data_IF_208044381789
#
_entry.id   IF_208044381789
#
_cell.length_a   1.000
_cell.length_b   1.000
_cell.length_c   1.000
_cell.angle_alpha   90.00
_cell.angle_beta   90.00
_cell.angle_gamma   90.00
#
_symmetry.space_group_name_H-M   'P 1'
#
loop_
_entity.id
_entity.type
_entity.pdbx_description
1 polymer ?
#
# COMPACT_ATOMS: atom_id res chain seq x y z
N UNK A 1 4.50 31.47 -5.89
CA UNK A 1 4.07 30.11 -5.60
C UNK A 1 4.57 29.09 -6.82
N UNK A 2 5.65 28.29 -7.06
CA UNK A 2 5.55 27.76 -8.27
C UNK A 2 4.24 26.38 -8.24
N UNK A 3 3.27 26.30 -8.76
CA UNK A 3 2.04 25.60 -8.93
C UNK A 3 2.37 24.14 -8.98
N UNK A 4 3.57 23.63 -10.02
CA UNK A 4 4.23 22.63 -10.13
C UNK A 4 5.05 21.86 -9.04
N UNK A 5 5.49 22.70 -7.92
CA UNK A 5 6.59 22.60 -6.64
C UNK A 5 5.56 22.02 -5.98
N UNK A 6 5.06 20.43 -5.84
CA UNK A 6 4.28 19.61 -5.29
C UNK A 6 5.05 19.08 -4.80
N UNK A 7 4.46 18.46 -3.18
CA UNK A 7 5.14 17.56 -2.37
C UNK A 7 5.18 15.69 -2.94
N UNK A 8 5.89 15.76 -4.01
CA UNK A 8 6.18 14.10 -4.89
C UNK A 8 6.43 12.74 -3.98
N UNK A 9 7.52 13.30 -2.79
CA UNK A 9 8.81 12.66 -2.39
C UNK A 9 8.42 12.59 -1.20
N UNK A 10 8.65 11.70 0.12
CA UNK A 10 9.34 11.49 1.02
C UNK A 10 10.64 12.13 1.27
N UNK A 11 10.99 13.69 1.96
CA UNK A 11 12.23 13.95 2.43
C UNK A 11 12.65 13.16 3.15
N UNK A 12 13.96 12.59 3.01
CA UNK A 12 14.25 11.49 4.33
C UNK A 12 15.70 11.82 4.28
N UNK A 13 16.18 11.25 6.00
CA UNK A 13 17.68 11.58 6.33
C UNK A 13 18.68 10.80 5.56
N UNK A 14 20.12 11.71 5.25
CA UNK A 14 21.09 10.88 5.01
C UNK A 14 21.64 9.96 5.40
N UNK A 15 21.58 9.48 6.84
CA UNK A 15 21.96 9.14 7.47
C UNK A 15 21.28 7.30 7.86
N UNK A 16 20.15 7.18 7.08
CA UNK A 16 19.30 6.09 7.07
C UNK A 16 19.71 4.56 7.09
N UNK A 17 21.34 4.81 6.40
CA UNK A 17 21.93 3.37 6.20
C UNK A 17 22.46 3.06 7.10
N UNK A 18 22.61 3.88 8.20
CA UNK A 18 23.04 3.24 9.42
C UNK A 18 22.10 1.85 10.24
N UNK A 19 20.90 1.68 10.20
CA UNK A 19 19.95 0.45 10.02
C UNK A 19 19.98 -0.44 9.19
N UNK A 20 20.63 -1.73 9.83
CA UNK A 20 20.40 -2.89 9.21
C UNK A 20 18.81 -3.73 8.69
N UNK A 21 18.83 -3.75 7.73
CA UNK A 21 17.15 -4.55 7.20
C UNK A 21 17.40 -5.53 7.03
N UNK A 22 16.78 -6.84 7.37
CA UNK A 22 16.96 -8.33 7.46
C UNK A 22 15.68 -8.25 6.59
N UNK A 23 15.12 -9.06 5.74
CA UNK A 23 14.21 -9.50 4.43
C UNK A 23 14.03 -10.72 4.98
N UNK A 24 12.70 -10.99 4.80
CA UNK A 24 11.73 -11.98 5.18
C UNK A 24 10.90 -12.35 3.53
N UNK A 25 11.09 -13.19 2.64
CA UNK A 25 10.88 -13.57 1.76
C UNK A 25 11.51 -12.85 0.82
N UNK A 26 10.96 -13.69 -0.45
CA UNK A 26 11.80 -13.96 -1.67
C UNK A 26 10.87 -13.58 -3.10
N UNK A 27 9.79 -13.39 -2.70
CA UNK A 27 8.64 -13.19 -3.61
C UNK A 27 9.30 -11.90 -4.92
N UNK A 28 7.86 -12.03 -5.78
CA UNK A 28 8.03 -10.71 -6.63
C UNK A 28 8.10 -9.52 -5.89
N UNK A 29 6.92 -9.08 -4.84
CA UNK A 29 6.87 -7.92 -4.11
C UNK A 29 8.43 -7.54 -4.08
N UNK A 30 9.04 -8.49 -3.18
CA UNK A 30 10.23 -8.17 -2.40
C UNK A 30 11.92 -7.95 -3.23
N UNK A 31 11.76 -9.24 -4.27
CA UNK A 31 12.85 -8.87 -5.32
C UNK A 31 12.63 -8.09 -6.21
N UNK A 32 11.55 -7.57 -6.88
CA UNK A 32 11.48 -6.28 -8.26
C UNK A 32 10.84 -4.83 -7.86
N UNK A 33 10.30 -4.89 -6.64
CA UNK A 33 10.09 -3.90 -5.74
C UNK A 33 10.87 -3.69 -4.61
N UNK A 34 10.30 -3.85 -3.60
CA UNK A 34 11.20 -3.78 -2.29
C UNK A 34 12.72 -3.18 -2.18
N UNK A 35 13.47 -4.06 -3.10
CA UNK A 35 14.87 -4.59 -2.87
C UNK A 35 15.59 -3.53 -4.11
N UNK A 36 14.60 -3.18 -4.95
CA UNK A 36 15.34 -2.15 -6.22
C UNK A 36 14.99 -0.58 -5.71
N UNK A 37 13.90 -0.22 -5.13
CA UNK A 37 13.85 0.64 -4.21
C UNK A 37 14.83 1.39 -3.16
N UNK A 38 14.89 0.01 -2.60
CA UNK A 38 16.38 0.21 -1.48
C UNK A 38 17.57 0.16 -2.21
N UNK A 39 17.72 -0.44 -3.01
CA UNK A 39 19.42 -0.13 -3.75
C UNK A 39 19.40 1.42 -4.14
N UNK A 40 17.94 1.93 -4.76
CA UNK A 40 18.09 3.04 -5.39
C UNK A 40 18.15 4.42 -4.21
N UNK A 41 17.48 4.20 -2.92
CA UNK A 41 17.60 4.90 -1.56
C UNK A 41 18.81 4.86 -1.24
N UNK A 42 20.09 4.02 -0.94
CA UNK A 42 20.80 3.62 -0.45
C UNK A 42 21.23 2.89 1.10
N UNK A 43 19.48 2.38 0.93
CA UNK A 43 19.31 1.56 2.52
C UNK A 43 20.11 0.29 2.44
N UNK A 44 20.48 -0.07 3.71
CA UNK A 44 21.60 -1.41 4.09
C UNK A 44 20.63 -2.49 4.27
N UNK A 45 20.38 -3.54 3.10
CA UNK A 45 19.81 -4.86 3.24
C UNK A 45 20.91 -5.63 4.00
N UNK A 46 20.96 -6.57 4.91
CA UNK A 46 22.38 -7.17 5.53
C UNK A 46 22.10 -8.59 5.17
N UNK A 47 20.32 -8.96 5.22
CA UNK A 47 20.41 -10.43 5.25
C UNK A 47 19.08 -10.68 4.68
N UNK A 48 18.85 -11.93 3.90
CA UNK A 48 17.44 -12.57 3.50
C UNK A 48 17.14 -14.06 4.16
N UNK A 49 15.72 -13.97 4.43
CA UNK A 49 15.66 -15.62 4.37
C UNK A 49 13.96 -15.62 3.78
N UNK A 50 14.04 -16.91 2.86
CA UNK A 50 12.66 -17.11 2.10
C UNK A 50 12.23 -18.61 2.64
N UNK A 51 11.24 -19.21 2.70
CA UNK A 51 10.82 -20.51 2.71
C UNK A 51 11.36 -21.62 1.76
N UNK A 52 11.83 -21.00 0.70
CA UNK A 52 12.81 -21.44 -0.20
C UNK A 52 13.79 -20.97 -0.73
N UNK A 53 15.08 -21.35 0.73
CA UNK A 53 16.35 -20.79 0.67
C UNK A 53 17.61 -20.61 -0.86
N UNK A 54 16.82 -21.98 -2.08
CA UNK A 54 17.69 -21.26 -3.37
C UNK A 54 17.24 -19.68 -4.06
N UNK A 55 15.51 -19.89 -4.08
CA UNK A 55 15.41 -18.52 -4.30
C UNK A 55 15.72 -17.15 -3.58
N UNK A 56 16.42 -17.76 -2.05
CA UNK A 56 16.81 -16.49 -1.32
C UNK A 56 18.13 -16.05 -1.86
N UNK A 57 19.02 -17.38 -2.43
CA UNK A 57 20.07 -16.79 -2.69
C UNK A 57 20.47 -16.32 -4.03
N UNK A 58 19.39 -16.60 -4.96
CA UNK A 58 19.24 -16.06 -6.33
C UNK A 58 18.72 -14.73 -5.99
N UNK A 59 17.74 -13.70 -5.28
CA UNK A 59 17.58 -12.94 -5.31
C UNK A 59 18.68 -11.94 -4.14
N UNK A 60 20.07 -12.65 -3.50
CA UNK A 60 20.54 -12.54 -2.49
C UNK A 60 22.21 -12.07 -3.75
N UNK A 61 21.73 -12.50 -4.54
CA UNK A 61 23.19 -12.82 -5.63
C UNK A 61 22.45 -11.08 -6.49
N UNK A 62 21.28 -11.41 -6.96
CA UNK A 62 20.65 -10.50 -7.91
C UNK A 62 20.65 -8.73 -7.42
N UNK A 63 20.69 -8.81 -5.71
CA UNK A 63 20.78 -7.76 -4.95
C UNK A 63 21.48 -7.03 -4.54
N UNK A 64 22.53 -8.00 -3.97
CA UNK A 64 23.75 -7.47 -3.58
C UNK A 64 23.65 -8.02 -2.35
N UNK A 65 23.17 -8.76 -1.45
CA UNK A 65 22.77 -9.20 0.08
C UNK A 65 23.70 -9.87 0.59
N UNK A 66 24.19 -9.26 1.52
CA UNK A 66 25.69 -10.11 1.96
C UNK A 66 25.32 -11.22 2.25
N UNK A 67 24.15 -11.69 2.99
CA UNK A 67 23.56 -12.76 4.11
C UNK A 67 22.37 -13.57 3.46
N UNK A 68 22.60 -14.79 3.30
CA UNK A 68 21.60 -16.00 3.25
C UNK A 68 21.19 -16.65 4.22
N UNK A 69 19.89 -16.88 4.92
CA UNK A 69 19.93 -17.45 5.92
C UNK A 69 18.75 -18.85 5.79
N UNK A 70 18.68 -20.03 6.22
CA UNK A 70 17.93 -21.28 5.89
C UNK A 70 16.67 -21.05 6.14
N UNK A 71 16.37 -20.48 7.75
CA UNK A 71 15.20 -20.32 7.80
C UNK A 71 15.14 -18.69 8.49
N UNK A 72 14.03 -17.80 8.69
CA UNK A 72 14.32 -15.79 9.24
C UNK A 72 14.40 -16.38 10.53
N UNK A 73 14.24 -17.75 11.31
CA UNK A 73 14.70 -17.38 12.72
C UNK A 73 16.22 -17.37 12.87
N UNK A 74 16.87 -17.84 12.54
CA UNK A 74 18.60 -17.63 11.80
C UNK A 74 18.83 -16.41 11.92
N UNK A 75 18.19 -15.71 11.07
CA UNK A 75 17.98 -14.03 10.50
C UNK A 75 18.14 -13.33 11.90
N UNK A 76 16.86 -13.87 12.40
CA UNK A 76 16.36 -12.85 13.59
C UNK A 76 17.27 -13.15 15.08
N UNK A 77 18.80 -13.98 15.03
CA UNK A 77 19.79 -13.48 15.48
C UNK A 77 20.83 -12.88 15.68
N UNK A 78 20.48 -12.37 14.43
CA UNK A 78 21.87 -11.30 13.74
C UNK A 78 21.30 -9.75 14.54
N UNK A 79 22.43 -9.74 15.55
CA UNK A 79 21.81 -8.27 16.49
C UNK A 79 22.35 -7.27 15.26
N UNK A 80 22.68 -6.79 13.96
CA UNK A 80 22.90 -5.93 13.09
C UNK A 80 21.57 -5.82 12.27
N UNK A 81 20.69 -6.87 12.32
CA UNK A 81 19.25 -6.50 11.60
C UNK A 81 18.38 -5.69 12.90
N UNK A 82 18.32 -4.58 12.54
CA UNK A 82 17.44 -3.66 13.70
C UNK A 82 16.33 -3.08 12.96
N UNK A 83 15.82 -3.48 12.00
CA UNK A 83 14.94 -3.38 10.91
C UNK A 83 13.98 -4.82 10.05
N UNK A 84 13.06 -5.32 10.17
CA UNK A 84 13.01 -6.02 9.39
C UNK A 84 11.82 -5.93 8.46
N UNK A 85 11.92 -6.31 7.53
CA UNK A 85 10.97 -6.29 6.04
C UNK A 85 10.23 -7.76 5.87
N UNK A 86 8.97 -7.58 6.15
CA UNK A 86 8.54 -8.97 5.66
C UNK A 86 7.09 -8.80 4.55
N UNK A 87 7.89 -9.49 3.90
CA UNK A 87 7.02 -10.36 2.17
C UNK A 87 6.72 -11.30 1.71
N UNK A 88 5.83 -11.58 2.75
CA UNK A 88 4.96 -13.11 3.02
C UNK A 88 3.69 -12.95 2.08
N UNK A 89 2.82 -13.73 2.00
CA UNK A 89 1.48 -13.86 1.87
C UNK A 89 0.89 -13.46 3.24
N UNK A 90 -0.31 -12.74 3.24
CA UNK A 90 -0.66 -12.33 4.75
C UNK A 90 -0.92 -13.03 5.91
N UNK A 91 -1.46 -14.75 5.69
CA UNK A 91 -1.45 -15.22 6.60
C UNK A 91 -0.52 -15.85 7.28
N UNK A 92 0.69 -15.48 6.80
CA UNK A 92 2.38 -16.13 7.90
C UNK A 92 2.47 -14.84 8.55
N UNK A 93 2.05 -13.48 8.30
CA UNK A 93 2.84 -12.07 8.82
C UNK A 93 2.32 -12.24 10.31
N UNK A 94 1.04 -12.43 10.68
CA UNK A 94 1.09 -12.63 12.55
C UNK A 94 1.82 -13.24 13.00
N UNK A 95 1.93 -14.81 12.33
CA UNK A 95 2.99 -15.60 13.29
C UNK A 95 4.28 -15.00 13.24
N UNK A 96 4.88 -14.65 12.13
CA UNK A 96 6.15 -14.33 12.54
C UNK A 96 6.55 -13.14 13.19
N UNK A 97 5.46 -12.44 13.03
CA UNK A 97 5.64 -10.91 14.40
C UNK A 97 5.84 -11.20 15.39
N UNK A 98 4.90 -12.32 16.01
CA UNK A 98 4.46 -12.73 17.44
C UNK A 98 5.79 -13.72 17.03
N UNK A 99 6.71 -14.07 16.88
CA UNK A 99 7.87 -14.36 16.99
C UNK A 99 9.34 -13.78 17.27
N UNK A 100 9.29 -12.37 16.35
CA UNK A 100 10.08 -11.51 16.36
C UNK A 100 9.88 -10.99 17.73
N UNK A 101 8.74 -10.55 18.18
CA UNK A 101 8.13 -9.81 19.44
C UNK A 101 8.62 -10.71 20.63
N UNK A 102 8.74 -12.22 20.35
CA UNK A 102 9.01 -13.16 21.34
C UNK A 102 10.76 -13.37 21.28
N UNK A 103 11.47 -13.43 20.45
CA UNK A 103 13.18 -14.10 20.51
C UNK A 103 14.06 -12.76 19.62
N UNK A 104 13.45 -11.46 19.47
CA UNK A 104 14.49 -10.56 18.37
C UNK A 104 14.18 -8.92 19.38
N UNK A 105 14.92 -9.02 20.63
CA UNK A 105 14.85 -7.83 21.01
C UNK A 105 15.68 -6.74 21.03
N UNK A 106 16.46 -6.94 19.69
CA UNK A 106 17.37 -5.75 19.19
C UNK A 106 16.67 -5.18 18.14
N UNK A 107 15.64 -5.34 17.58
CA UNK A 107 14.65 -5.57 16.60
C UNK A 107 13.61 -3.80 16.78
N UNK A 108 13.83 -2.83 16.37
CA UNK A 108 13.27 -1.20 16.46
C UNK A 108 12.22 -1.72 15.46
N UNK A 109 12.38 -1.85 14.59
CA UNK A 109 10.84 -1.47 13.37
C UNK A 109 10.77 -2.57 12.78
N UNK A 110 9.86 -2.91 11.98
CA UNK A 110 8.84 -3.91 11.13
C UNK A 110 7.94 -3.31 10.02
N UNK A 111 8.27 -3.40 9.03
CA UNK A 111 7.69 -2.91 8.01
C UNK A 111 6.83 -4.21 7.41
N UNK A 112 5.71 -4.49 8.25
CA UNK A 112 4.60 -5.88 7.11
C UNK A 112 4.11 -5.28 6.26
N UNK A 113 3.61 -6.15 5.24
CA UNK A 113 3.08 -6.41 4.28
C UNK A 113 1.15 -6.27 4.44
N UNK A 114 1.06 -5.19 3.38
CA UNK A 114 -0.82 -5.41 3.13
C UNK A 114 -1.03 -6.34 2.87
N UNK A 115 -2.39 -6.96 3.46
CA UNK A 115 -3.27 -6.73 4.41
C UNK A 115 -1.98 -6.81 5.36
N UNK A 116 -2.17 -6.39 6.83
CA UNK A 116 -1.08 -6.41 8.26
C UNK A 116 -1.49 -8.07 8.53
N UNK A 117 -3.27 -8.69 8.62
CA UNK A 117 -4.14 -9.39 8.91
C UNK A 117 -4.91 -9.66 8.10
N UNK A 118 -5.77 -10.82 8.44
CA UNK A 118 -6.94 -11.23 7.40
C UNK A 118 -7.93 -10.74 8.34
N UNK A 119 -8.32 -10.38 9.77
CA UNK A 119 -9.49 -9.98 10.13
C UNK A 119 -8.80 -8.60 11.23
N UNK A 120 -9.85 -7.87 11.86
CA UNK A 120 -9.59 -6.58 12.68
C UNK A 120 -9.04 -6.98 13.78
N UNK A 121 -9.42 -7.98 13.94
CA UNK A 121 -9.00 -8.57 15.59
C UNK A 121 -7.67 -9.09 15.92
N UNK A 122 -7.00 -9.79 14.56
CA UNK A 122 -6.16 -10.32 14.47
C UNK A 122 -4.87 -9.26 14.24
N UNK A 123 -5.19 -8.37 13.57
CA UNK A 123 -4.60 -6.86 13.12
C UNK A 123 -4.33 -6.09 14.39
N UNK A 124 -5.39 -5.74 15.04
CA UNK A 124 -5.47 -5.56 16.72
C UNK A 124 -4.28 -5.83 17.41
N UNK A 125 -4.33 -6.91 17.50
CA UNK A 125 -3.69 -8.01 18.31
C UNK A 125 -1.96 -7.70 17.96
N UNK A 126 -2.19 -7.68 16.54
CA UNK A 126 -0.76 -7.64 16.44
C UNK A 126 -0.06 -6.45 16.51
N UNK A 127 -0.66 -5.18 16.51
CA UNK A 127 -0.23 -3.76 16.71
C UNK A 127 -0.57 -3.62 18.31
N UNK A 128 -0.80 -3.94 19.36
CA UNK A 128 -0.83 -3.87 20.64
C UNK A 128 0.15 -4.98 21.38
N UNK A 129 1.12 -6.07 20.45
CA UNK A 129 1.82 -6.70 20.65
C UNK A 129 3.66 -6.00 20.66
N UNK A 130 3.66 -5.06 19.31
CA UNK A 130 4.38 -4.46 19.07
C UNK A 130 4.55 -3.46 19.51
N UNK A 131 3.52 -2.70 20.09
CA UNK A 131 3.40 -1.67 20.73
C UNK A 131 4.14 -1.93 22.52
N UNK A 132 3.38 -3.01 22.89
CA UNK A 132 4.12 -3.21 24.38
C UNK A 132 5.09 -3.72 24.22
N UNK A 133 5.69 -3.91 23.28
CA UNK A 133 7.35 -4.64 22.98
C UNK A 133 8.39 -3.70 22.76
N UNK A 134 8.09 -2.15 22.25
CA UNK A 134 8.28 -1.01 21.54
C UNK A 134 9.09 -1.01 20.67
N UNK A 135 8.48 -1.61 20.05
CA UNK A 135 8.62 -2.13 17.98
C UNK A 135 7.94 -0.80 17.38
N UNK A 136 8.41 -0.41 16.69
CA UNK A 136 7.75 0.29 15.09
C UNK A 136 6.93 0.06 14.25
N UNK A 137 5.89 -0.24 14.22
CA UNK A 137 5.11 -1.02 13.47
C UNK A 137 4.48 -0.09 12.33
N UNK A 138 5.26 -1.03 11.06
CA UNK A 138 4.76 0.04 9.58
C UNK A 138 4.11 -0.98 8.17
N UNK A 139 2.77 -0.82 7.99
CA UNK A 139 2.44 -1.27 7.28
C UNK A 139 2.43 -0.57 5.47
N UNK A 140 2.69 -1.75 4.59
CA UNK A 140 3.21 -1.15 3.89
C UNK A 140 1.83 -0.72 2.53
N UNK A 141 1.67 0.50 2.79
CA UNK A 141 0.50 1.13 2.05
C UNK A 141 1.25 1.94 0.95
N UNK A 142 1.78 1.34 0.41
CA UNK A 142 2.63 2.10 -0.58
C UNK A 142 2.10 2.83 -1.73
N UNK A 143 0.72 2.66 -1.83
CA UNK A 143 0.69 3.75 -2.76
C UNK A 143 -0.10 5.16 -2.75
N UNK A 144 -0.13 5.60 -1.45
CA UNK A 144 0.15 6.70 -0.68
C UNK A 144 1.47 7.48 -0.99
N UNK A 145 2.62 6.28 -1.43
CA UNK A 145 3.95 7.30 -2.30
C UNK A 145 4.14 7.23 -3.73
N UNK A 146 2.90 7.07 -4.18
CA UNK A 146 2.70 7.43 -5.84
C UNK A 146 2.86 8.55 -5.99
N UNK A 147 3.53 9.48 -6.86
CA UNK A 147 3.99 10.54 -6.94
C UNK A 147 2.55 11.62 -7.20
N UNK A 148 1.28 10.64 -7.86
CA UNK A 148 0.18 11.53 -8.15
C UNK A 148 -0.57 11.55 -6.95
N UNK A 149 -0.79 10.63 -6.37
CA UNK A 149 -1.59 10.16 -4.73
C UNK A 149 -0.74 11.19 -3.98
N UNK A 150 0.47 11.90 -3.99
CA UNK A 150 1.45 12.50 -2.64
C UNK A 150 0.98 13.86 -3.34
N UNK A 151 1.25 14.23 -4.75
CA UNK A 151 1.19 15.48 -5.59
C UNK A 151 -1.07 16.11 -5.37
N UNK A 152 -1.69 15.05 -5.32
CA UNK A 152 -3.12 15.14 -4.80
C UNK A 152 -3.28 15.83 -3.74
N UNK A 153 -3.04 14.89 -2.43
CA UNK A 153 -2.86 15.27 -0.98
C UNK A 153 -2.29 16.36 -0.95
N UNK A 154 -0.72 17.23 -1.33
CA UNK A 154 -0.60 18.29 -1.46
C UNK A 154 -1.28 19.56 -2.00
N UNK A 155 -1.97 18.97 -2.87
CA UNK A 155 -3.11 20.42 -3.64
C UNK A 155 -4.01 20.47 -2.47
N UNK A 156 -4.17 19.37 -1.94
CA UNK A 156 -5.69 19.43 -0.78
C UNK A 156 -5.20 19.84 0.20
N UNK A 157 -3.85 19.75 0.66
CA UNK A 157 -3.51 20.46 1.89
C UNK A 157 -3.50 21.80 1.97
N UNK A 158 -2.95 22.07 0.72
CA UNK A 158 -2.39 23.95 0.36
C UNK A 158 -3.46 24.51 0.45
N UNK A 159 -5.26 23.58 0.17
CA UNK A 159 -6.25 24.22 -0.46
C UNK A 159 -6.50 24.96 -1.80
N UNK A 160 -5.81 24.44 -2.30
CA UNK A 160 -5.97 24.44 -3.91
C UNK A 160 -6.68 24.33 -5.10
N UNK A 161 -7.48 22.89 -4.39
CA UNK A 161 -8.43 22.34 -5.18
C UNK A 161 -9.98 23.14 -3.97
N UNK A 162 -9.63 23.83 -2.90
CA UNK A 162 -11.03 23.96 -2.07
C UNK A 162 -11.71 23.09 -1.34
N UNK A 163 -12.41 22.80 -0.55
CA UNK A 163 -13.24 22.48 0.27
C UNK A 163 -13.52 20.61 -0.98
N UNK A 164 -12.90 19.16 -0.19
CA UNK A 164 -13.31 18.03 -1.15
C UNK A 164 -14.87 18.12 -1.46
N UNK A 165 -14.86 17.71 -2.58
CA UNK A 165 -16.64 17.61 -2.96
C UNK A 165 -16.76 15.91 -3.29
N UNK A 166 -15.86 15.41 -4.15
CA UNK A 166 -16.03 13.62 -4.47
C UNK A 166 -14.37 13.18 -5.03
N UNK A 167 -14.29 12.16 -4.56
CA UNK A 167 -13.70 11.26 -5.14
C UNK A 167 -13.54 9.93 -5.62
N UNK A 168 -13.09 9.68 -6.42
CA UNK A 168 -12.98 8.62 -7.14
C UNK A 168 -11.88 7.69 -7.98
N UNK A 169 -11.77 6.50 -7.58
CA UNK A 169 -11.26 5.71 -7.87
C UNK A 169 -11.31 4.34 -8.86
N UNK A 170 -10.70 4.07 -10.27
CA UNK A 170 -11.46 3.21 -11.02
C UNK A 170 -10.29 2.31 -11.17
N UNK A 171 -10.61 0.99 -10.75
CA UNK A 171 -9.56 -0.04 -11.55
C UNK A 171 -10.06 -1.40 -12.49
N UNK A 172 -8.96 -2.14 -13.49
CA UNK A 172 -9.07 -3.16 -14.29
C UNK A 172 -7.61 -3.35 -13.67
N UNK A 173 -7.88 -4.52 -13.27
CA UNK A 173 -6.31 -5.52 -12.41
C UNK A 173 -6.62 -6.77 -12.41
N UNK A 174 -5.37 -7.47 -12.66
CA UNK A 174 -5.43 -9.12 -12.52
C UNK A 174 -4.58 -9.51 -11.40
N UNK A 175 -5.33 -9.04 -10.06
CA UNK A 175 -4.55 -9.45 -8.50
C UNK A 175 -4.65 -11.18 -8.17
N UNK A 176 -4.96 -11.87 -9.04
CA UNK A 176 -5.11 -13.02 -9.22
C UNK A 176 -3.75 -13.92 -9.80
N UNK A 177 -2.94 -13.48 -10.49
CA UNK A 177 -2.21 -13.22 -11.34
C UNK A 177 -1.00 -14.39 -10.57
N UNK A 178 -0.68 -14.42 -9.49
CA UNK A 178 -0.12 -14.89 -8.08
C UNK A 178 -0.85 -16.07 -7.63
N UNK A 179 -0.08 -17.50 -7.42
CA UNK A 179 -0.80 -18.35 -7.14
C UNK A 179 -1.71 -17.99 -5.64
N UNK A 180 -0.86 -17.46 -4.71
CA UNK A 180 -1.21 -17.35 -3.27
C UNK A 180 -2.27 -16.55 -3.36
N UNK A 181 -2.64 -15.65 -4.33
CA UNK A 181 -3.88 -14.55 -4.08
C UNK A 181 -4.86 -15.29 -4.96
N UNK A 182 -5.20 -16.50 -5.37
CA UNK A 182 -6.21 -17.47 -6.13
C UNK A 182 -6.52 -17.86 -4.37
N UNK A 183 -5.99 -18.65 -3.63
CA UNK A 183 -6.44 -19.17 -2.63
C UNK A 183 -7.11 -18.03 -1.54
N UNK A 184 -6.84 -17.02 -1.25
CA UNK A 184 -7.82 -15.85 -1.26
C UNK A 184 -8.99 -16.08 -1.22
N UNK A 185 -10.26 -15.79 -0.73
CA UNK A 185 -11.98 -16.12 -0.89
C UNK A 185 -12.47 -14.86 -1.04
N UNK A 186 -11.99 -13.81 -0.41
CA UNK A 186 -11.75 -11.81 -0.71
C UNK A 186 -11.12 -11.81 -1.83
N UNK A 187 -10.77 -11.50 -2.97
CA UNK A 187 -9.60 -11.07 -3.67
C UNK A 187 -9.06 -9.96 -3.59
N UNK A 188 -10.37 -9.35 -4.48
CA UNK A 188 -10.34 -7.72 -4.76
C UNK A 188 -9.96 -6.69 -3.81
N UNK A 189 -11.09 -6.99 -2.70
CA UNK A 189 -11.02 -6.17 -1.74
C UNK A 189 -9.53 -5.80 -0.84
N UNK A 190 -8.87 -7.25 -0.59
CA UNK A 190 -7.78 -7.59 0.24
C UNK A 190 -6.70 -7.17 -0.83
N UNK A 191 -6.76 -7.44 -1.78
CA UNK A 191 -5.47 -7.34 -2.65
C UNK A 191 -5.31 -6.04 -3.41
N UNK A 192 -6.24 -5.39 -3.44
CA UNK A 192 -6.17 -4.29 -4.28
C UNK A 192 -6.75 -2.82 -3.71
N UNK A 193 -8.77 -3.28 -3.36
CA UNK A 193 -9.56 -2.06 -2.98
C UNK A 193 -9.00 -1.72 -1.47
N UNK A 194 -8.02 -2.38 -1.24
CA UNK A 194 -7.67 -1.39 0.68
C UNK A 194 -6.23 -0.83 0.25
N UNK A 195 -6.13 -0.53 -1.01
CA UNK A 195 -4.56 0.81 -1.58
C UNK A 195 -6.01 1.90 -1.77
N UNK A 196 -7.04 1.79 -2.27
CA UNK A 196 -7.54 2.33 -3.09
C UNK A 196 -8.57 3.36 -1.32
N UNK A 197 -8.67 2.28 -0.56
CA UNK A 197 -9.66 3.07 0.95
C UNK A 197 -8.27 3.80 1.36
N UNK A 198 -7.07 3.14 1.55
CA UNK A 198 -6.09 4.00 2.22
C UNK A 198 -5.67 5.02 1.34
N UNK A 199 -6.17 5.23 0.47
CA UNK A 199 -5.77 6.85 -0.69
C UNK A 199 -6.79 7.81 -0.26
N UNK A 200 -8.27 7.02 -0.05
CA UNK A 200 -9.35 7.90 0.09
C UNK A 200 -9.55 8.38 1.31
N UNK A 201 -8.50 7.70 2.86
CA UNK A 201 -8.19 8.07 3.87
C UNK A 201 -7.07 8.96 3.87
N UNK A 202 -6.15 9.02 2.98
CA UNK A 202 -5.14 9.75 2.58
C UNK A 202 -5.41 11.20 2.53
N UNK A 203 -6.21 11.12 1.61
CA UNK A 203 -6.83 12.42 0.68
C UNK A 203 -7.82 13.24 1.80
N UNK A 204 -8.52 12.38 2.40
CA UNK A 204 -9.91 12.70 3.00
C UNK A 204 -10.18 12.92 4.10
N UNK A 205 -9.48 12.21 5.16
CA UNK A 205 -9.48 11.54 6.70
C UNK A 205 -10.24 10.36 6.36
N UNK A 206 -10.64 9.84 7.73
CA UNK A 206 -11.59 8.50 8.20
C UNK A 206 -13.06 8.96 7.51
N UNK A 207 -13.82 8.40 6.74
CA UNK A 207 -15.25 8.10 6.12
C UNK A 207 -15.60 7.90 7.96
N UNK A 208 -16.90 7.97 7.88
CA UNK A 208 -17.99 7.69 8.93
C UNK A 208 -19.19 6.39 7.89
N UNK A 209 -18.82 6.15 6.93
CA UNK A 209 -20.01 5.31 6.69
C UNK A 209 -20.10 4.78 4.86
N UNK A 210 -20.13 3.53 4.93
CA UNK A 210 -20.05 2.76 3.53
C UNK A 210 -20.65 2.23 3.55
N UNK A 211 -21.29 1.82 2.05
CA UNK A 211 -22.32 1.16 1.43
C UNK A 211 -21.53 0.71 0.46
N UNK A 212 -21.78 -0.67 -0.09
CA UNK A 212 -20.91 -1.89 -1.18
C UNK A 212 -21.99 -2.54 -1.93
N UNK A 213 -21.37 -2.83 -2.74
CA UNK A 213 -21.70 -4.20 -3.36
C UNK A 213 -21.25 -4.87 -3.67
N UNK A 214 -20.80 -6.53 -4.05
CA UNK A 214 -19.96 -7.03 -4.79
C UNK A 214 -20.27 -8.51 -5.20
N UNK A 215 -19.68 -8.96 -5.68
CA UNK A 215 -20.11 -10.42 -6.71
C UNK A 215 -18.80 -10.81 -7.05
N UNK A 216 -18.93 -12.29 -7.16
CA UNK A 216 -17.59 -13.38 -8.06
C UNK A 216 -17.82 -12.72 -9.29
N UNK A 217 -16.68 -12.78 -10.04
CA UNK A 217 -16.54 -12.36 -11.65
C UNK A 217 -17.37 -13.70 -12.11
N UNK A 218 -17.96 -14.01 -13.04
CA UNK A 218 -18.55 -14.96 -13.87
C UNK A 218 -17.17 -15.37 -14.97
N UNK A 219 -16.71 -14.58 -15.40
CA UNK A 219 -15.50 -14.34 -16.33
C UNK A 219 -14.29 -14.99 -15.84
N UNK A 220 -13.83 -15.12 -14.97
CA UNK A 220 -12.81 -15.97 -13.77
C UNK A 220 -13.17 -17.24 -14.08
N UNK A 221 -11.52 -18.20 -13.98
CA UNK A 221 -11.75 -19.53 -13.78
C UNK A 221 -11.73 -20.14 -12.23
N UNK A 222 -11.51 -19.27 -10.88
CA UNK A 222 -11.23 -19.58 -9.62
C UNK A 222 -12.56 -18.79 -9.02
N UNK A 223 -12.56 -19.80 -7.83
CA UNK A 223 -13.72 -18.93 -7.14
C UNK A 223 -13.13 -18.31 -6.09
N UNK A 224 -14.27 -16.60 -5.91
CA UNK A 224 -14.15 -15.91 -5.14
C UNK A 224 -15.03 -15.21 -4.98
N UNK A 225 -15.71 -14.52 -3.89
CA UNK A 225 -16.79 -13.71 -3.46
C UNK A 225 -16.72 -12.14 -4.19
N UNK A 226 -15.68 -11.58 -4.46
CA UNK A 226 -15.85 -9.98 -4.75
C UNK A 226 -14.64 -9.04 -6.19
N UNK A 227 -14.90 -10.03 -6.99
CA UNK A 227 -13.86 -10.32 -8.51
C UNK A 227 -14.71 -8.52 -8.85
N UNK A 228 -15.60 -8.62 -8.34
CA UNK A 228 -16.61 -7.02 -8.97
C UNK A 228 -16.85 -6.50 -7.38
N UNK A 229 -16.18 -5.45 -7.42
CA UNK A 229 -16.45 -4.66 -5.94
C UNK A 229 -16.74 -3.22 -6.40
N UNK A 230 -18.19 -2.29 -5.38
CA UNK A 230 -18.17 -1.40 -6.11
C UNK A 230 -18.43 -0.99 -4.49
N UNK A 231 -17.87 0.25 -4.11
CA UNK A 231 -18.29 1.11 -3.10
C UNK A 231 -18.18 2.28 -2.48
N UNK A 232 -19.15 2.94 -2.12
CA UNK A 232 -19.38 4.54 -1.41
C UNK A 232 -19.04 4.75 -0.34
N UNK A 233 -18.02 5.90 -0.02
CA UNK A 233 -17.72 6.36 1.53
C UNK A 233 -17.79 7.77 1.66
N UNK A 234 -18.93 8.24 2.74
CA UNK A 234 -19.38 9.23 3.13
C UNK A 234 -18.20 9.94 4.63
N UNK A 235 -17.92 11.08 4.45
CA UNK A 235 -16.99 11.56 5.35
C UNK A 235 -17.82 12.62 5.96
N UNK A 236 -17.48 13.24 7.48
CA UNK A 236 -18.02 14.03 7.79
C UNK A 236 -18.11 15.41 7.53
N UNK A 237 -17.25 16.01 6.85
CA UNK A 237 -17.10 17.12 5.81
C UNK A 237 -18.19 17.28 4.54
N UNK A 238 -18.85 16.06 4.75
CA UNK A 238 -19.70 16.07 3.36
C UNK A 238 -19.13 15.70 1.94
N UNK A 239 -18.20 15.49 2.16
CA UNK A 239 -17.63 14.67 0.88
C UNK A 239 -18.10 13.11 0.41
N UNK A 240 -17.56 12.97 -0.76
CA UNK A 240 -18.40 11.50 -1.07
C UNK A 240 -17.36 10.92 -1.70
N UNK A 241 -16.71 9.25 -1.88
CA UNK A 241 -15.96 9.34 -2.30
C UNK A 241 -16.58 7.57 -2.70
N UNK A 242 -15.94 7.33 -4.01
CA UNK A 242 -15.85 5.89 -4.29
C UNK A 242 -15.02 5.20 -5.37
N UNK A 243 -15.07 4.14 -5.18
CA UNK A 243 -14.76 3.09 -6.13
C UNK A 243 -15.24 2.05 -6.82
N UNK A 244 -15.10 1.37 -8.14
CA UNK A 244 -15.58 0.07 -8.69
C UNK A 244 -13.67 -0.59 -9.10
N UNK A 245 -14.02 -1.80 -8.44
CA UNK A 245 -12.71 -2.54 -9.06
C UNK A 245 -12.91 -3.75 -9.95
N UNK A 246 -12.79 -4.26 -10.73
CA UNK A 246 -13.14 -5.09 -11.76
C UNK A 246 -11.41 -5.86 -12.36
N UNK A 247 -11.93 -7.39 -11.63
CA UNK A 247 -10.45 -8.20 -11.79
C UNK A 247 -10.08 -8.78 -13.19
N UNK A 248 -11.05 -8.46 -13.99
CA UNK A 248 -11.05 -8.70 -15.41
C UNK A 248 -10.65 -7.56 -16.54
N UNK A 249 -10.23 -8.23 -17.81
CA UNK A 249 -9.49 -6.89 -18.67
C UNK A 249 -9.57 -6.80 -19.79
N UNK A 250 -10.90 -8.02 -20.68
CA UNK A 250 -11.06 -7.87 -22.01
C UNK A 250 -11.36 -8.90 -22.48
N UNK A 251 -11.93 -9.09 -22.94
CA UNK A 251 -12.42 -10.12 -23.82
C UNK A 251 -11.51 -11.11 -24.40
N UNK A 252 -10.63 -10.94 -25.02
CA UNK A 252 -9.48 -11.67 -25.71
C UNK A 252 -9.05 -12.98 -24.87
N UNK A 253 -8.17 -12.66 -23.48
CA UNK A 253 -8.32 -13.63 -22.25
C UNK A 253 -8.18 -13.02 -21.00
N UNK A 254 -8.66 -13.84 -20.07
CA UNK A 254 -8.25 -13.66 -18.83
C UNK A 254 -6.61 -13.39 -18.81
N UNK A 255 -6.13 -12.61 -17.92
CA UNK A 255 -4.61 -12.32 -17.90
C UNK A 255 -3.79 -12.03 -19.02
N UNK A 256 -4.91 -11.39 -20.10
CA UNK A 256 -4.11 -10.70 -20.94
C UNK A 256 -3.90 -9.49 -20.41
N UNK A 257 -2.99 -8.31 -21.62
CA UNK A 257 -3.09 -7.12 -21.58
C UNK A 257 -4.11 -6.46 -22.29
N UNK A 258 -5.07 -6.51 -21.55
CA UNK A 258 -6.24 -5.53 -22.12
C UNK A 258 -6.29 -4.31 -21.80
N UNK A 259 -7.90 -3.50 -21.35
CA UNK A 259 -7.51 -2.15 -20.70
C UNK A 259 -7.38 -2.91 -19.28
N UNK A 260 -5.80 -2.48 -18.70
CA UNK A 260 -5.45 -2.49 -17.41
C UNK A 260 -5.29 -1.44 -16.97
N UNK A 261 -5.65 -0.61 -15.67
CA UNK A 261 -5.42 0.29 -14.95
C UNK A 261 -6.09 1.31 -13.87
N UNK A 262 -5.38 1.71 -13.60
CA UNK A 262 -6.10 2.55 -12.06
C UNK A 262 -6.33 4.19 -12.39
N UNK A 263 -7.43 4.58 -12.55
CA UNK A 263 -7.64 5.91 -12.94
C UNK A 263 -8.34 6.79 -11.34
N UNK A 264 -8.15 7.97 -11.26
CA UNK A 264 -8.24 8.63 -9.93
C UNK A 264 -9.28 10.04 -10.44
N UNK A 265 -9.75 10.40 -9.51
CA UNK A 265 -10.17 11.86 -9.82
C UNK A 265 -10.72 12.30 -8.58
N UNK A 266 -10.02 13.74 -8.02
CA UNK A 266 -10.77 14.71 -7.00
C UNK A 266 -11.22 15.34 -7.18
N UNK A 267 -12.26 16.15 -6.54
CA UNK A 267 -12.99 17.62 -7.13
C UNK A 267 -13.21 18.21 -6.01
N UNK A 268 -12.91 19.31 -5.91
CA UNK A 268 -13.27 20.95 -5.20
C UNK A 268 -13.82 21.82 -5.21
N UNK A 269 -14.04 22.85 -4.13
CA UNK A 269 -15.46 24.07 -4.53
C UNK A 269 -14.28 24.76 -5.26
N UNK A 270 -13.21 24.72 -5.51
CA UNK A 270 -12.39 25.64 -5.78
C UNK A 270 -11.29 24.99 -6.85
N UNK A 271 -11.02 23.96 -7.80
CA UNK A 271 -10.03 23.01 -8.49
C UNK A 271 -11.01 21.57 -8.36
N UNK A 272 -9.73 20.70 -9.42
CA UNK A 272 -10.17 19.10 -9.54
C UNK A 272 -8.79 18.94 -10.09
N UNK A 273 -8.38 17.78 -9.74
CA UNK A 273 -7.18 16.82 -9.88
C UNK A 273 -7.52 15.38 -10.33
N UNK A 274 -7.04 14.69 -11.34
CA UNK A 274 -7.29 13.63 -11.82
C UNK A 274 -5.77 12.70 -12.30
N UNK A 275 -5.60 11.47 -12.61
CA UNK A 275 -4.63 10.92 -12.70
C UNK A 275 -4.42 9.19 -13.06
N UNK A 276 -3.51 8.76 -12.93
CA UNK A 276 -3.17 7.68 -13.51
C UNK A 276 -1.96 6.72 -12.17
N UNK A 277 -2.32 5.53 -12.03
CA UNK A 277 -1.38 4.67 -10.95
C UNK A 277 -0.20 3.96 -12.13
N UNK A 278 0.73 4.22 -12.26
CA UNK A 278 1.64 4.24 -13.71
C UNK A 278 2.22 2.51 -13.05
N UNK A 279 1.66 1.42 -13.51
CA UNK A 279 2.59 0.06 -13.27
C UNK A 279 1.89 -1.13 -14.76
N UNK A 280 0.77 -0.57 -15.32
CA UNK A 280 0.09 -1.70 -16.22
C UNK A 280 0.84 -2.23 -17.15
N UNK A 281 2.01 -1.79 -17.27
CA UNK A 281 3.21 -2.47 -18.57
C UNK A 281 4.02 -2.92 -17.50
N UNK A 282 4.19 -3.30 -16.30
CA UNK A 282 5.30 -4.06 -15.47
C UNK A 282 5.41 -5.20 -16.18
N UNK A 283 6.93 -5.78 -16.51
CA UNK A 283 8.52 -4.75 -15.72
C UNK A 283 8.70 -3.06 -16.69
N UNK A 284 7.81 -3.22 -17.49
CA UNK A 284 8.19 -1.69 -18.11
C UNK A 284 7.99 -0.79 -17.47
N UNK A 285 8.85 0.54 -17.07
CA UNK A 285 8.20 0.98 -16.06
C UNK A 285 6.88 2.43 -16.79
N UNK A 286 6.22 2.15 -16.30
CA UNK A 286 5.25 3.33 -16.75
C UNK A 286 5.01 4.47 -15.54
N UNK A 287 5.01 5.34 -15.91
CA UNK A 287 4.66 6.67 -14.79
C UNK A 287 3.94 6.98 -14.46
N UNK A 288 2.93 7.14 -13.45
CA UNK A 288 1.81 8.09 -13.04
C UNK A 288 1.98 9.12 -13.42
N UNK A 289 0.35 9.92 -13.67
CA UNK A 289 -0.16 11.17 -14.17
C UNK A 289 -0.84 11.91 -12.96
N UNK A 290 -0.41 12.82 -13.42
CA UNK A 290 -1.52 13.87 -12.50
C UNK A 290 -1.62 15.02 -13.85
N UNK A 291 -3.18 15.58 -13.66
CA UNK A 291 -3.50 16.62 -14.05
C UNK A 291 -4.53 17.34 -13.07
N UNK A 292 -4.01 18.75 -13.36
CA UNK A 292 -5.02 19.45 -12.29
C UNK A 292 -5.48 20.90 -12.59
N UNK A 293 -6.48 21.52 -12.47
CA UNK A 293 -6.86 23.18 -12.68
C UNK A 293 -7.50 23.64 -11.44
N UNK A 294 -7.32 24.79 -11.31
CA UNK A 294 -7.73 25.40 -9.79
C UNK A 294 -8.71 26.64 -10.51
N UNK A 295 -9.28 26.95 -9.29
CA UNK A 295 -10.31 28.47 -10.08
C UNK A 295 -9.34 29.76 -10.44
N UNK A 296 -8.23 29.87 -10.07
CA UNK A 296 -7.43 31.10 -10.31
C UNK A 296 -6.69 30.67 -11.81
N UNK A 297 -6.66 29.42 -12.41
CA UNK A 297 -6.02 29.48 -13.51
C UNK A 297 -7.57 29.58 -14.48
N UNK A 298 -7.88 29.07 -14.52
CA UNK A 298 -9.32 29.20 -14.98
C UNK A 298 -8.88 27.97 -16.43
N UNK A 299 -9.02 27.87 -17.58
CA UNK A 299 -8.77 26.95 -18.18
C UNK A 299 -7.83 26.13 -18.69
N UNK A 300 -6.87 26.51 -17.86
CA UNK A 300 -5.47 25.80 -18.06
C UNK A 300 -5.60 24.58 -17.16
N UNK A 301 -5.25 23.48 -18.04
CA UNK A 301 -4.39 21.88 -16.91
C UNK A 301 -2.93 22.61 -16.84
N UNK A 302 -2.89 22.36 -15.72
CA UNK A 302 -1.43 21.21 -14.93
C UNK A 302 -1.04 20.23 -14.92
N UNK A 303 -0.05 20.14 -15.70
CA UNK A 303 0.57 18.73 -16.40
C UNK A 303 1.69 18.29 -15.62
N UNK A 304 2.12 18.27 -14.55
CA UNK A 304 3.57 17.77 -13.95
C UNK A 304 3.69 16.35 -14.46
N UNK A 305 5.07 16.03 -14.61
CA UNK A 305 5.36 15.11 -15.24
C UNK A 305 6.55 14.69 -14.51
N UNK A 306 7.12 13.26 -14.33
CA UNK A 306 8.08 12.44 -14.24
C UNK A 306 8.33 11.37 -14.17
N UNK A 307 9.44 10.48 -14.15
CA UNK A 307 9.81 9.24 -14.55
C UNK A 307 9.45 8.35 -13.62
N UNK A 308 9.32 8.58 -12.46
CA UNK A 308 8.75 7.57 -11.72
C UNK A 308 7.59 6.55 -11.37
N UNK A 309 7.40 5.05 -11.22
CA UNK A 309 6.47 4.46 -11.42
C UNK A 309 6.09 4.06 -9.92
N UNK A 310 4.72 3.66 -9.79
CA UNK A 310 4.06 3.13 -8.80
C UNK A 310 5.56 1.95 -8.42
N UNK A 311 5.43 1.08 -9.58
CA UNK A 311 6.45 0.00 -8.66
C UNK A 311 7.44 0.36 -10.11
N UNK A 312 8.75 0.36 -9.05
CA UNK A 312 8.80 0.01 -8.03
C UNK A 312 9.26 1.22 -6.70
N UNK A 313 9.06 2.54 -7.26
CA UNK A 313 9.50 3.79 -6.63
C UNK A 313 8.93 4.03 -5.53
N UNK A 314 7.36 3.75 -5.05
CA UNK A 314 6.69 4.28 -3.80
C UNK A 314 7.61 2.96 -2.64
N UNK A 315 7.94 2.53 -2.85
CA UNK A 315 8.70 1.57 -1.48
C UNK A 315 9.78 1.81 -1.11
N UNK A 316 10.17 2.76 -1.75
CA UNK A 316 11.30 3.83 -1.22
C UNK A 316 10.52 4.43 -0.07
N UNK A 317 9.55 5.56 0.04
CA UNK A 317 8.78 5.97 0.82
C UNK A 317 8.42 5.36 2.08
N UNK A 318 7.48 3.66 1.85
CA UNK A 318 7.23 3.16 3.00
C UNK A 318 8.64 2.84 3.80
N UNK A 319 9.79 2.38 3.60
CA UNK A 319 10.64 1.71 4.25
C UNK A 319 11.84 3.20 4.65
N UNK A 320 11.38 3.60 3.87
CA UNK A 320 11.85 5.37 4.64
C UNK A 320 11.09 5.96 5.90
N UNK A 321 10.03 6.21 5.59
CA UNK A 321 9.54 6.18 6.46
C UNK A 321 9.34 6.13 8.35
N UNK A 322 9.41 4.54 7.79
CA UNK A 322 10.09 3.42 8.90
C UNK A 322 10.90 3.58 9.93
N UNK A 323 12.29 4.19 8.75
CA UNK A 323 13.34 4.68 9.10
C UNK A 323 13.26 5.55 9.85
N UNK A 324 12.97 6.72 9.09
CA UNK A 324 12.99 7.58 10.30
C UNK A 324 11.69 8.06 11.16
N UNK A 325 10.70 6.97 11.53
CA UNK A 325 10.09 6.72 12.35
C UNK A 325 11.29 6.54 13.44
N UNK A 326 11.47 4.90 13.60
CA UNK A 326 12.60 4.60 14.65
C UNK A 326 13.27 5.00 14.79
N UNK A 327 14.52 6.21 13.68
CA UNK A 327 15.25 7.34 14.27
C UNK A 327 15.00 8.31 15.09
N UNK A 328 13.69 9.03 14.79
CA UNK A 328 13.45 9.87 16.13
C UNK A 328 12.35 9.40 17.03
N UNK A 329 12.15 8.74 17.19
CA UNK A 329 11.23 7.67 17.76
C UNK A 329 9.72 8.30 18.09
N UNK A 330 9.19 8.24 16.31
CA UNK A 330 7.70 8.88 16.41
C UNK A 330 6.91 7.84 15.54
N UNK A 331 5.93 7.83 15.59
CA UNK A 331 4.80 6.72 15.11
C UNK A 331 5.07 7.25 13.38
N UNK A 332 5.41 6.11 12.55
CA UNK A 332 4.97 6.53 11.21
C UNK A 332 3.46 6.95 10.67
N UNK A 333 3.47 7.65 9.29
CA UNK A 333 2.18 8.10 9.15
C UNK A 333 1.67 6.48 8.41
N UNK A 334 2.39 5.57 8.11
CA UNK A 334 1.59 4.31 7.55
C UNK A 334 1.72 3.64 9.28
N UNK A 335 1.50 3.38 10.67
CA UNK A 335 1.50 2.92 11.38
C UNK A 335 0.49 1.47 11.12
N UNK A 336 0.70 0.64 11.88
CA UNK A 336 -0.07 -0.49 12.51
C UNK A 336 -1.27 0.07 12.71
N UNK A 337 -1.56 0.97 14.06
CA UNK A 337 -2.29 1.71 14.92
C UNK A 337 -2.87 2.44 14.02
N UNK A 338 -2.68 3.22 12.42
CA UNK A 338 -3.21 3.98 11.53
C UNK A 338 -3.86 2.63 10.56
N UNK A 339 -3.35 1.59 10.08
CA UNK A 339 -3.61 0.64 9.04
C UNK A 339 -5.06 -0.06 9.59
N UNK A 340 -5.26 -0.12 11.43
CA UNK A 340 -6.59 -0.68 11.79
C UNK A 340 -7.84 -0.02 11.39
N UNK A 341 -7.76 1.05 11.17
CA UNK A 341 -9.21 2.17 10.22
C UNK A 341 -9.11 1.03 8.46
N UNK A 342 -8.38 0.89 8.19
CA UNK A 342 -7.95 0.44 6.30
C UNK A 342 -8.69 -0.72 6.73
N UNK A 343 -8.10 -1.41 7.76
CA UNK A 343 -8.82 -3.06 7.98
C UNK A 343 -10.06 -2.94 8.10
N UNK A 344 -10.78 -2.06 9.25
CA UNK A 344 -12.03 -1.92 9.35
C UNK A 344 -12.93 -1.54 8.82
N UNK A 345 -12.53 -0.32 7.54
CA UNK A 345 -12.82 -0.35 6.06
C UNK A 345 -13.27 -1.37 5.23
N UNK A 346 -12.50 -2.19 5.39
CA UNK A 346 -12.45 -3.75 4.67
C UNK A 346 -13.46 -4.61 4.84
N UNK A 347 -13.40 -4.85 6.38
CA UNK A 347 -14.65 -5.42 7.09
C UNK A 347 -15.92 -5.26 7.24
N UNK A 348 -16.08 -3.73 6.86
CA UNK A 348 -17.17 -2.96 6.25
C UNK A 348 -17.87 -2.90 5.31
N UNK A 349 -16.69 -3.24 4.15
CA UNK A 349 -17.21 -3.30 2.79
C UNK A 349 -18.07 -4.70 2.58
N UNK A 350 -17.27 -5.74 3.43
CA UNK A 350 -17.84 -7.26 3.31
C UNK A 350 -19.20 -7.00 3.97
N UNK A 351 -19.17 -6.53 5.16
CA UNK A 351 -20.28 -6.33 5.89
C UNK A 351 -21.76 -6.03 4.90
N UNK A 352 -21.49 -4.68 4.50
CA UNK A 352 -22.40 -3.71 3.95
C UNK A 352 -23.10 -4.61 2.29
N UNK A 353 -21.84 -5.10 2.16
CA UNK A 353 -22.19 -5.91 0.92
C UNK A 353 -22.96 -6.77 1.43
N UNK A 354 -22.62 -7.96 2.28
CA UNK A 354 -23.44 -8.99 2.68
C UNK A 354 -24.77 -8.69 3.32
N UNK A 355 -25.23 -7.79 4.17
CA UNK A 355 -26.33 -6.97 4.63
C UNK A 355 -27.28 -6.48 3.69
N UNK A 356 -26.86 -6.11 2.44
CA UNK A 356 -27.55 -4.79 2.03
C UNK A 356 -27.61 -3.40 2.42
N UNK A 357 -26.85 -3.13 3.25
CA UNK A 357 -27.40 -2.05 4.51
C UNK A 357 -25.80 -0.98 4.16
N UNK A 358 -26.75 0.33 4.78
CA UNK A 358 -25.25 0.83 5.33
C UNK A 358 -24.28 0.78 6.50
N UNK A 359 -23.03 0.71 6.52
CA UNK A 359 -22.30 0.55 8.27
C UNK A 359 -21.60 1.66 8.19
N UNK A 360 -21.71 2.26 9.62
CA UNK A 360 -21.58 2.98 10.21
C UNK A 360 -19.84 2.45 10.66
N UNK A 361 -18.91 3.42 10.72
CA UNK A 361 -17.66 3.04 11.04
C UNK A 361 -17.28 3.64 12.26
N UNK A 362 -16.78 2.83 13.02
CA UNK A 362 -16.72 3.26 14.94
C UNK A 362 -15.42 4.36 14.81
N UNK A 363 -14.97 5.74 15.86
CA UNK A 363 -14.20 6.06 15.69
C UNK A 363 -13.05 5.32 16.67
N UNK A 364 -12.06 4.75 15.49
CA UNK A 364 -11.04 3.87 15.76
C UNK A 364 -10.10 4.91 16.33
#
# INVERSE_FOLDING_TARGET
MNLLDLDYEVALDQDLNQFGIGVIGAGFIIRDCHLVAYQQAGFRVVGIASRNPARAAEVALLRGIPTVYQHYRELLKNPDIQILDIGVPPQHQPAIIREIVQHAKHVRGILAQKPLAMSYAEAQEIVELCESAGITLAVNQNMRHDHSVRGCRDLLQRGLLGEPVLGTIDMRAIPHWMPWSQDLHSLSTFVMSIHHLDCFRYWFGDPQRVMASTRPDPRTKFSHTDGINLYILEFANGCRASSWDDVWTGPVREGSQGDIGIHWRVEGTAGLARGTIGWPSYPAATPSTLDFTTRERGDYWLQPRWKQAWFPDAFRGTMGELLMAVKHQTPPPISGRDNLRTIALVEAIFTAAKEHRVVELPEI
#
